data_IF_292631974706
#
_entry.id   IF_292631974706
#
_cell.length_a   1.000
_cell.length_b   1.000
_cell.length_c   1.000
_cell.angle_alpha   90.00
_cell.angle_beta   90.00
_cell.angle_gamma   90.00
#
_symmetry.space_group_name_H-M   'P 1'
#
loop_
_entity.id
_entity.type
_entity.pdbx_description
1 polymer ?
#
# COMPACT_ATOMS: atom_id res chain seq x y z
N UNK A 1 -1.74 -10.92 1.49
CA UNK A 1 -1.62 -9.49 1.17
C UNK A 1 -0.43 -8.52 1.56
N UNK A 2 0.03 -7.99 0.37
CA UNK A 2 1.06 -6.75 1.04
C UNK A 2 0.75 -5.71 -0.31
N UNK A 3 0.88 -4.33 0.48
CA UNK A 3 0.19 -3.42 -0.53
C UNK A 3 1.05 -2.16 0.07
N UNK A 4 0.71 -0.75 -0.41
CA UNK A 4 1.31 0.36 -0.10
C UNK A 4 -0.11 0.63 0.81
N UNK A 5 0.01 1.40 1.80
CA UNK A 5 -0.96 1.73 2.43
C UNK A 5 -1.59 2.94 1.90
N UNK A 6 -3.32 3.10 2.55
CA UNK A 6 -4.06 3.99 1.45
C UNK A 6 -3.47 5.90 1.46
N UNK A 7 -3.13 5.56 2.98
CA UNK A 7 -2.80 6.87 3.50
C UNK A 7 -1.55 7.58 3.05
N UNK A 8 -0.46 6.53 2.37
CA UNK A 8 0.38 6.98 2.02
C UNK A 8 0.34 7.65 0.66
N UNK A 9 -0.55 6.70 -0.14
CA UNK A 9 -1.09 7.60 -1.32
C UNK A 9 -1.83 9.02 -1.57
N UNK A 10 -2.63 8.96 -0.39
CA UNK A 10 -3.20 10.23 -0.55
C UNK A 10 -2.43 11.22 0.32
N UNK A 11 -1.10 10.87 0.66
CA UNK A 11 -0.38 12.10 0.95
C UNK A 11 0.01 12.42 0.23
N UNK A 12 1.25 11.50 -0.56
CA UNK A 12 2.18 11.35 -1.63
C UNK A 12 1.56 11.79 -2.80
N UNK A 13 0.19 11.49 -3.28
CA UNK A 13 -0.21 11.77 -4.91
C UNK A 13 0.35 10.03 -4.93
N UNK A 14 0.36 10.01 -6.74
CA UNK A 14 0.95 8.44 -7.05
C UNK A 14 1.12 9.24 -8.46
N UNK A 15 2.18 9.12 -9.28
CA UNK A 15 2.48 9.37 -10.70
C UNK A 15 1.92 8.46 -11.28
N UNK A 16 1.18 9.12 -12.05
CA UNK A 16 0.34 8.19 -13.67
C UNK A 16 0.61 8.21 -14.95
N UNK A 17 1.82 8.52 -15.20
CA UNK A 17 2.57 9.32 -15.85
C UNK A 17 4.14 8.65 -16.13
N UNK A 18 4.28 7.87 -16.97
CA UNK A 18 5.82 7.31 -16.93
C UNK A 18 6.15 7.08 -18.98
N UNK A 19 7.43 6.84 -19.05
CA UNK A 19 7.63 6.16 -20.70
C UNK A 19 8.26 5.09 -20.17
N UNK A 20 7.54 4.39 -20.96
CA UNK A 20 8.42 2.82 -20.83
C UNK A 20 9.82 2.77 -21.86
N UNK A 21 10.45 1.66 -21.92
CA UNK A 21 11.62 1.41 -22.17
C UNK A 21 11.48 1.25 -23.79
N UNK A 22 10.48 1.17 -24.64
CA UNK A 22 10.46 1.74 -25.74
C UNK A 22 10.37 3.08 -26.53
N UNK A 23 10.03 3.70 -25.25
CA UNK A 23 9.96 5.29 -25.49
C UNK A 23 8.17 5.77 -26.01
N UNK A 24 7.56 4.91 -25.33
CA UNK A 24 6.45 4.75 -25.85
C UNK A 24 5.43 5.50 -24.28
N UNK A 25 4.54 6.55 -23.99
CA UNK A 25 4.14 7.15 -23.38
C UNK A 25 3.20 6.16 -22.70
N UNK A 26 3.19 6.03 -21.07
CA UNK A 26 2.11 5.04 -20.66
C UNK A 26 1.40 5.97 -19.18
N UNK A 27 -0.05 5.60 -19.49
CA UNK A 27 -0.67 5.60 -18.14
C UNK A 27 -1.31 4.98 -17.60
N UNK A 28 -1.40 5.03 -16.26
CA UNK A 28 -1.97 4.33 -15.48
C UNK A 28 -3.33 4.93 -14.22
N UNK A 29 -4.32 4.13 -14.12
CA UNK A 29 -5.14 4.29 -13.52
C UNK A 29 -4.28 3.86 -12.05
N UNK A 30 -4.63 4.77 -10.74
CA UNK A 30 -4.70 4.43 -9.31
C UNK A 30 -5.92 4.15 -8.57
N UNK A 31 -6.01 3.36 -8.26
CA UNK A 31 -7.42 2.62 -7.35
C UNK A 31 -7.00 2.82 -5.87
N UNK A 32 -7.82 3.68 -5.28
CA UNK A 32 -6.94 3.60 -3.83
C UNK A 32 -8.83 3.06 -3.50
N UNK A 33 -8.26 1.98 -2.37
CA UNK A 33 -8.65 1.00 -1.48
C UNK A 33 -8.44 1.21 -0.10
N UNK A 34 -9.52 1.41 0.88
CA UNK A 34 -8.91 1.74 2.37
C UNK A 34 -8.60 0.66 3.06
N UNK A 35 -7.84 0.53 3.99
CA UNK A 35 -7.87 -0.69 4.80
C UNK A 35 -8.85 -1.74 5.45
N UNK A 36 -9.90 -0.98 5.74
CA UNK A 36 -11.48 -1.67 6.13
C UNK A 36 -11.91 -1.94 4.63
N UNK A 37 -11.75 -2.05 3.55
CA UNK A 37 -12.09 -2.47 2.28
C UNK A 37 -11.85 -3.50 1.92
N UNK A 38 -10.52 -3.49 2.03
CA UNK A 38 -9.46 -4.76 2.05
C UNK A 38 -9.84 -6.09 3.23
N UNK A 39 -10.46 -5.38 4.48
CA UNK A 39 -10.78 -6.02 5.72
C UNK A 39 -12.23 -7.29 5.37
N UNK A 40 -13.22 -5.74 4.81
CA UNK A 40 -14.40 -6.21 4.60
C UNK A 40 -14.36 -7.32 3.46
N UNK A 41 -13.77 -7.63 2.14
CA UNK A 41 -13.53 -8.09 1.44
C UNK A 41 -13.07 -9.56 2.06
N UNK A 42 -12.42 -9.33 2.26
CA UNK A 42 -11.49 -10.96 2.95
C UNK A 42 -12.46 -11.53 3.52
N UNK A 43 -13.61 -10.91 4.80
CA UNK A 43 -14.22 -11.26 5.75
C UNK A 43 -15.63 -12.09 4.40
N UNK A 44 -15.91 -11.34 3.92
CA UNK A 44 -17.11 -11.59 2.85
C UNK A 44 -16.76 -12.77 1.84
N UNK A 45 -15.61 -13.18 1.62
CA UNK A 45 -15.12 -13.98 0.91
C UNK A 45 -14.79 -15.51 1.90
N UNK A 46 -14.76 -14.83 3.36
CA UNK A 46 -15.04 -16.40 4.40
C UNK A 46 -13.74 -16.42 4.52
N UNK A 47 -12.64 -15.61 4.37
CA UNK A 47 -11.34 -15.66 4.86
C UNK A 47 -11.51 -15.44 6.49
N UNK A 48 -10.32 -15.81 6.86
CA UNK A 48 -10.58 -15.12 8.75
C UNK A 48 -8.91 -14.32 8.91
N UNK A 49 -8.86 -12.90 9.30
CA UNK A 49 -7.64 -12.33 9.28
C UNK A 49 -6.95 -13.03 10.44
N UNK A 50 -5.58 -12.86 10.44
CA UNK A 50 -4.81 -13.88 11.53
C UNK A 50 -3.95 -12.55 11.63
N UNK A 51 -3.35 -11.71 11.02
CA UNK A 51 -2.28 -10.86 11.32
C UNK A 51 -2.81 -9.46 10.55
N UNK A 52 -2.60 -8.14 11.37
CA UNK A 52 -2.89 -6.96 10.48
C UNK A 52 -1.72 -6.33 10.67
N UNK A 53 -0.49 -6.14 10.07
CA UNK A 53 0.55 -5.06 10.54
C UNK A 53 1.26 -4.44 9.46
N UNK A 54 1.25 -3.02 9.87
CA UNK A 54 1.59 -1.60 8.83
C UNK A 54 2.83 -1.29 9.23
N UNK A 55 3.55 -0.80 8.58
CA UNK A 55 4.79 -0.15 8.58
C UNK A 55 5.09 1.25 8.23
N UNK A 56 5.80 2.11 9.74
CA UNK A 56 5.49 3.32 8.94
C UNK A 56 7.28 3.91 7.81
N UNK A 57 6.87 5.14 7.85
CA UNK A 57 8.12 5.69 7.21
C UNK A 57 9.19 5.96 8.59
N UNK A 58 10.04 5.27 8.37
CA UNK A 58 11.35 5.43 9.61
C UNK A 58 12.29 6.41 9.19
N UNK A 59 13.07 6.93 10.14
CA UNK A 59 14.39 7.08 10.02
C UNK A 59 15.45 6.20 8.73
N UNK A 60 15.39 5.25 9.00
CA UNK A 60 16.20 4.31 8.61
C UNK A 60 16.02 4.53 6.80
N UNK A 61 14.74 5.33 6.54
CA UNK A 61 14.16 5.33 4.83
C UNK A 61 14.80 6.48 3.93
N UNK A 62 15.21 7.17 5.13
CA UNK A 62 15.70 9.15 4.41
C UNK A 62 16.99 8.52 4.07
N UNK A 63 17.75 7.20 4.48
CA UNK A 63 18.89 7.43 3.93
C UNK A 63 18.88 6.95 2.24
N UNK A 64 17.74 6.54 1.91
CA UNK A 64 17.88 6.32 0.41
C UNK A 64 16.88 6.93 0.08
N UNK A 65 15.79 7.54 0.78
CA UNK A 65 14.23 8.67 0.48
C UNK A 65 14.93 10.17 0.98
N UNK A 66 15.75 11.09 0.99
CA UNK A 66 16.16 12.23 1.60
C UNK A 66 14.58 13.00 1.39
N UNK A 67 13.95 13.42 0.24
CA UNK A 67 12.77 13.90 0.23
C UNK A 67 11.88 13.07 1.30
N UNK A 68 11.50 12.39 1.61
CA UNK A 68 10.66 11.32 2.56
C UNK A 68 10.42 11.91 4.29
N UNK A 69 11.94 13.43 4.03
CA UNK A 69 11.72 13.89 5.37
C UNK A 69 10.39 14.29 6.35
N UNK A 70 9.88 14.71 5.40
CA UNK A 70 8.29 15.28 5.71
C UNK A 70 7.05 13.96 5.84
N UNK A 71 7.46 13.17 5.96
CA UNK A 71 6.76 11.70 5.99
C UNK A 71 6.55 10.91 6.88
N UNK A 72 7.86 11.78 7.54
CA UNK A 72 8.02 10.25 9.01
C UNK A 72 6.99 10.17 9.96
N UNK A 73 6.76 8.86 10.23
CA UNK A 73 5.64 8.43 10.69
C UNK A 73 4.60 7.96 10.28
N UNK A 74 4.42 9.06 9.03
CA UNK A 74 2.78 7.93 7.96
C UNK A 74 3.50 6.72 8.00
N UNK A 75 1.96 6.02 7.93
CA UNK A 75 2.00 4.79 7.50
C UNK A 75 2.47 4.55 6.02
N UNK A 76 3.08 3.50 5.81
CA UNK A 76 3.96 3.38 4.14
C UNK A 76 3.29 2.40 3.60
N UNK A 77 3.43 0.92 4.23
CA UNK A 77 3.02 -0.63 3.76
C UNK A 77 2.19 -0.98 4.46
N UNK A 78 1.07 -1.99 3.95
CA UNK A 78 0.59 -2.85 5.19
C UNK A 78 0.72 -4.11 4.35
N UNK A 79 0.71 -5.34 5.15
CA UNK A 79 0.54 -6.84 5.01
C UNK A 79 -1.02 -7.38 5.90
N UNK A 80 -1.54 -8.11 5.80
CA UNK A 80 -2.73 -8.54 5.98
C UNK A 80 -2.64 -10.21 5.57
N UNK A 81 -2.43 -11.11 6.81
CA UNK A 81 -2.17 -12.33 6.54
C UNK A 81 -3.49 -12.60 6.71
N UNK A 82 -4.11 -13.95 5.91
CA UNK A 82 -5.43 -14.53 6.18
C UNK A 82 -5.43 -16.07 6.18
N UNK A 83 -6.45 -16.41 7.01
CA UNK A 83 -6.58 -18.07 6.57
C UNK A 83 -7.86 -18.28 5.95
N UNK A 84 -8.39 -19.71 5.10
CA UNK A 84 -9.50 -20.03 4.86
C UNK A 84 -9.71 -21.11 5.86
N UNK A 85 -10.49 -20.74 6.56
CA UNK A 85 -11.43 -21.67 7.33
C UNK A 85 -11.80 -23.14 6.49
N UNK A 86 -11.39 -24.42 6.81
CA UNK A 86 -11.51 -25.79 6.33
C UNK A 86 -12.95 -25.76 6.90
N UNK A 87 -14.29 -26.27 6.70
CA UNK A 87 -15.39 -25.96 7.22
C UNK A 87 -15.14 -27.68 7.75
#
# INVERSE_FOLDING_TARGET
MVSYHPQFLMVTGMPTHYTGESGEPLAIDTHLHMFSEHVTAGNDAGWRLEEAAEALVEEAWLATKPKWKGLLGHPFSMALAWTLPVT
#
